data_IF_468341977868
#
_entry.id   IF_468341977868
#
_cell.length_a   1.000
_cell.length_b   1.000
_cell.length_c   1.000
_cell.angle_alpha   90.00
_cell.angle_beta   90.00
_cell.angle_gamma   90.00
#
_symmetry.space_group_name_H-M   'P 1'
#
loop_
_entity.id
_entity.type
_entity.pdbx_description
1 polymer ?
#
# COMPACT_ATOMS: atom_id res chain seq x y z
N UNK A 1 10.48 21.98 -18.39
CA UNK A 1 10.71 21.10 -19.66
C UNK A 1 10.95 21.63 -20.87
N UNK A 2 9.99 22.46 -21.35
CA UNK A 2 10.32 23.41 -22.46
C UNK A 2 11.84 23.55 -23.14
N UNK A 3 12.37 24.11 -21.97
CA UNK A 3 13.69 24.74 -22.32
C UNK A 3 15.02 23.33 -22.38
N UNK A 4 14.32 22.48 -21.93
CA UNK A 4 15.25 21.13 -22.09
C UNK A 4 15.70 20.88 -23.66
N UNK A 5 14.09 20.65 -23.45
CA UNK A 5 13.46 20.39 -25.46
C UNK A 5 14.06 21.17 -26.37
N UNK A 6 14.25 22.49 -26.30
CA UNK A 6 14.50 23.56 -27.31
C UNK A 6 15.98 23.75 -27.11
N UNK A 7 16.82 22.51 -26.18
CA UNK A 7 18.57 22.78 -26.07
C UNK A 7 18.73 23.61 -24.90
N UNK A 8 18.02 24.30 -24.59
CA UNK A 8 17.96 25.38 -23.27
C UNK A 8 18.09 24.48 -21.86
N UNK A 9 18.69 25.35 -20.79
CA UNK A 9 18.49 24.62 -19.55
C UNK A 9 17.67 25.91 -18.24
N UNK A 10 17.21 25.67 -17.60
CA UNK A 10 16.18 26.25 -16.36
C UNK A 10 16.31 25.35 -15.11
N UNK A 11 16.46 26.54 -13.97
CA UNK A 11 16.28 26.08 -12.93
C UNK A 11 15.23 25.96 -12.12
N UNK A 12 14.70 24.79 -11.82
CA UNK A 12 13.39 24.83 -11.57
C UNK A 12 12.88 23.94 -10.20
N UNK A 13 13.90 23.45 -10.11
CA UNK A 13 13.96 22.72 -8.56
C UNK A 13 15.01 22.39 -8.35
N UNK A 14 15.42 22.09 -7.08
CA UNK A 14 16.65 21.28 -6.72
C UNK A 14 16.40 20.09 -6.78
N UNK A 15 17.19 19.21 -7.26
CA UNK A 15 16.98 17.28 -7.33
C UNK A 15 17.47 16.74 -5.93
N UNK A 16 16.63 16.01 -5.93
CA UNK A 16 16.18 15.29 -4.01
C UNK A 16 17.41 14.18 -4.50
N UNK A 17 18.71 14.54 -4.57
CA UNK A 17 19.95 14.00 -4.49
C UNK A 17 20.05 12.75 -3.23
N UNK A 18 19.43 12.99 -2.17
CA UNK A 18 19.32 11.88 -1.19
C UNK A 18 18.59 11.01 -0.90
N UNK A 19 17.13 11.42 -2.17
CA UNK A 19 16.21 10.67 -2.40
C UNK A 19 16.70 9.43 -3.25
N UNK A 20 17.15 9.88 -3.96
CA UNK A 20 18.02 9.29 -5.29
C UNK A 20 18.76 7.64 -4.79
N UNK A 21 19.88 9.23 -4.29
CA UNK A 21 20.67 7.45 -3.23
C UNK A 21 20.12 6.70 -2.30
N UNK A 22 19.31 6.92 -1.92
CA UNK A 22 18.41 5.71 -1.05
C UNK A 22 17.37 5.12 -1.95
N UNK A 23 16.84 5.43 -2.89
CA UNK A 23 16.63 4.58 -4.04
C UNK A 23 16.88 3.73 -4.55
N UNK A 24 18.90 4.16 -4.93
CA UNK A 24 19.60 3.15 -5.50
C UNK A 24 19.99 2.18 -4.71
N UNK A 25 19.85 2.18 -3.43
CA UNK A 25 20.56 1.40 -2.24
C UNK A 25 19.50 0.14 -2.24
N UNK A 26 18.36 1.06 -2.26
CA UNK A 26 16.73 0.10 -1.92
C UNK A 26 17.25 -0.77 -3.33
N UNK A 27 16.91 -0.05 -4.22
CA UNK A 27 17.14 -1.70 -5.34
C UNK A 27 18.41 -2.29 -5.72
N UNK A 28 19.63 -2.17 -4.82
CA UNK A 28 20.72 -3.34 -4.95
C UNK A 28 20.21 -4.01 -3.77
N UNK A 29 19.77 -3.56 -2.52
CA UNK A 29 19.01 -4.14 -1.69
C UNK A 29 17.78 -5.23 -2.03
N UNK A 30 16.79 -5.16 -3.14
CA UNK A 30 15.87 -5.61 -3.51
C UNK A 30 16.63 -6.68 -4.85
N UNK A 31 17.51 -6.26 -5.24
CA UNK A 31 18.16 -7.18 -6.20
C UNK A 31 19.28 -8.07 -5.68
N UNK A 32 20.24 -7.75 -4.48
CA UNK A 32 20.58 -8.87 -3.06
C UNK A 32 19.84 -10.13 -3.12
N UNK A 33 18.71 -9.53 -2.78
CA UNK A 33 17.44 -10.05 -1.73
C UNK A 33 17.08 -11.14 -3.27
N UNK A 34 16.86 -11.22 -4.07
CA UNK A 34 16.22 -11.78 -5.38
C UNK A 34 14.95 -11.32 -5.43
N UNK A 35 14.88 -10.86 -6.98
CA UNK A 35 13.08 -10.37 -7.60
C UNK A 35 12.39 -11.67 -7.45
N UNK A 36 12.99 -12.74 -7.38
CA UNK A 36 11.84 -14.22 -7.64
C UNK A 36 11.29 -14.63 -6.10
N UNK A 37 12.13 -14.04 -5.36
CA UNK A 37 11.93 -14.57 -3.35
C UNK A 37 10.92 -13.13 -3.13
N UNK A 38 11.47 -11.63 -3.56
CA UNK A 38 10.78 -10.36 -3.25
C UNK A 38 9.25 -11.13 -4.08
N UNK A 39 8.86 -11.43 -5.22
CA UNK A 39 7.76 -11.70 -5.53
C UNK A 39 6.64 -12.72 -5.04
N UNK A 40 7.59 -14.07 -5.04
CA UNK A 40 6.86 -14.86 -4.26
C UNK A 40 6.08 -14.60 -2.51
N UNK A 41 7.10 -13.60 -2.26
CA UNK A 41 6.83 -13.28 -0.23
C UNK A 41 5.99 -12.20 -1.23
N UNK A 42 5.79 -11.13 -1.60
CA UNK A 42 4.61 -10.18 -1.81
C UNK A 42 2.79 -10.66 -2.72
N UNK A 43 3.04 -12.41 -3.20
CA UNK A 43 2.15 -12.78 -3.10
C UNK A 43 1.95 -13.18 -1.86
N UNK A 44 2.62 -14.12 -0.85
CA UNK A 44 1.97 -14.65 0.17
C UNK A 44 1.56 -13.80 1.10
N UNK A 45 2.14 -12.85 1.20
CA UNK A 45 1.78 -11.35 2.46
C UNK A 45 0.43 -11.05 1.99
N UNK A 46 0.28 -10.95 0.38
CA UNK A 46 -1.25 -9.47 -0.24
C UNK A 46 -2.52 -10.95 0.11
N UNK A 47 -2.35 -12.10 -0.33
CA UNK A 47 -3.14 -13.38 0.02
C UNK A 47 -3.33 -13.25 1.71
N UNK A 48 -2.79 -13.31 2.46
CA UNK A 48 -2.90 -13.83 3.85
C UNK A 48 -3.14 -12.47 4.18
N UNK A 49 -2.90 -11.36 3.63
CA UNK A 49 -3.32 -9.94 4.65
C UNK A 49 -4.72 -9.80 3.70
N UNK A 50 -5.11 -10.35 2.74
CA UNK A 50 -6.61 -10.06 2.56
C UNK A 50 -7.39 -10.79 3.00
N UNK A 51 -7.07 -12.25 2.99
CA UNK A 51 -7.73 -13.05 4.04
C UNK A 51 -8.13 -12.79 5.40
N UNK A 52 -6.84 -12.35 6.01
CA UNK A 52 -6.93 -11.69 7.34
C UNK A 52 -7.93 -10.45 7.22
N UNK A 53 -8.32 -9.82 6.61
CA UNK A 53 -9.13 -8.34 6.80
C UNK A 53 -10.50 -8.69 5.83
N UNK A 54 -10.64 -9.55 5.54
CA UNK A 54 -11.91 -10.34 5.05
C UNK A 54 -12.82 -11.10 6.14
N UNK A 55 -11.68 -11.63 7.15
CA UNK A 55 -11.80 -12.07 7.99
C UNK A 55 -12.50 -11.81 9.04
N UNK A 56 -12.05 -10.25 8.88
CA UNK A 56 -12.89 -9.25 10.32
C UNK A 56 -14.18 -8.68 9.11
N UNK A 57 -14.40 -9.00 8.41
CA UNK A 57 -15.66 -8.22 7.95
C UNK A 57 -15.67 -7.41 6.81
N UNK A 58 -14.52 -7.02 6.29
CA UNK A 58 -14.06 -6.13 5.79
C UNK A 58 -14.00 -6.35 3.93
N UNK A 59 -14.93 -6.74 2.89
CA UNK A 59 -14.99 -7.02 2.13
C UNK A 59 -13.73 -6.51 0.44
N UNK A 60 -13.02 -7.53 0.37
CA UNK A 60 -12.34 -7.20 -0.75
C UNK A 60 -13.30 -6.00 -2.24
N UNK A 61 -12.34 -4.75 -2.64
CA UNK A 61 -13.22 -4.17 -3.49
C UNK A 61 -12.77 -5.08 -5.16
N UNK A 62 -11.05 -5.78 -4.73
CA UNK A 62 -11.09 -6.73 -5.83
C UNK A 62 -11.60 -7.96 -6.28
N UNK A 63 -11.86 -8.19 -7.24
CA UNK A 63 -12.98 -9.66 -7.61
C UNK A 63 -11.60 -10.51 -7.68
N UNK A 64 -12.22 -11.98 -8.03
CA UNK A 64 -11.38 -12.47 -8.33
C UNK A 64 -10.49 -12.83 -9.23
N UNK A 65 -9.51 -12.99 -9.26
CA UNK A 65 -8.27 -13.07 -10.57
C UNK A 65 -7.67 -11.65 -10.74
N UNK A 66 -8.04 -10.42 -10.08
CA UNK A 66 -7.77 -9.11 -10.27
C UNK A 66 -7.52 -8.95 -8.80
N UNK A 67 -6.71 -9.54 -7.70
CA UNK A 67 -6.20 -9.26 -6.61
C UNK A 67 -4.84 -9.08 -6.55
N UNK A 68 -4.51 -8.01 -6.61
CA UNK A 68 -3.08 -6.89 -6.43
C UNK A 68 -2.58 -7.74 -5.34
N UNK A 69 -0.94 -7.84 -4.98
CA UNK A 69 -0.39 -8.11 -4.02
C UNK A 69 -0.04 -7.49 -3.24
N UNK A 70 0.35 -5.98 -3.34
CA UNK A 70 1.11 -5.36 -2.96
C UNK A 70 0.16 -3.90 -2.11
N UNK A 71 -1.44 -4.27 -2.71
CA UNK A 71 -2.12 -3.51 -1.93
C UNK A 71 -3.60 -3.78 -1.65
N UNK A 72 -4.10 -3.92 -0.90
CA UNK A 72 -5.25 -4.57 -0.19
C UNK A 72 -6.08 -3.30 0.08
N UNK A 73 -7.57 -3.21 -1.09
CA UNK A 73 -8.85 -1.79 -0.88
C UNK A 73 -9.63 -2.85 -0.50
N UNK A 74 -10.42 -2.56 0.46
CA UNK A 74 -11.69 -2.83 1.32
C UNK A 74 -12.34 -2.25 1.20
N UNK A 75 -13.59 -2.47 1.14
CA UNK A 75 -15.16 -1.65 1.45
C UNK A 75 -15.30 -0.98 3.17
N UNK A 76 -16.27 0.06 3.63
CA UNK A 76 -16.35 0.03 5.05
C UNK A 76 -17.91 1.13 4.68
N UNK A 77 -18.21 1.26 6.03
CA UNK A 77 -19.05 2.17 6.01
C UNK A 77 -19.05 3.12 7.11
N UNK A 78 -18.00 3.23 7.58
CA UNK A 78 -17.35 3.94 8.11
C UNK A 78 -16.34 4.80 8.24
N UNK A 79 -17.11 6.40 7.91
CA UNK A 79 -15.94 7.34 7.58
C UNK A 79 -14.13 7.34 8.59
N UNK A 80 -14.34 6.78 9.23
CA UNK A 80 -13.41 7.24 10.31
C UNK A 80 -12.02 6.13 9.66
N UNK A 81 -12.76 5.26 9.47
CA UNK A 81 -12.23 4.05 8.68
C UNK A 81 -11.40 4.53 7.48
N UNK A 82 -12.35 5.14 6.53
CA UNK A 82 -12.23 5.42 5.09
C UNK A 82 -11.26 6.29 5.25
N UNK A 83 -10.99 7.59 6.21
CA UNK A 83 -10.11 8.74 6.14
C UNK A 83 -8.68 8.45 7.12
N UNK A 84 -8.55 6.80 7.55
CA UNK A 84 -7.55 6.53 7.95
C UNK A 84 -7.45 6.78 9.80
N UNK A 85 -8.26 7.65 9.99
CA UNK A 85 -8.64 8.02 11.39
C UNK A 85 -8.29 7.12 13.06
N UNK A 86 -9.29 6.09 12.41
CA UNK A 86 -9.32 4.83 13.51
C UNK A 86 -7.76 4.08 13.66
N UNK A 87 -7.19 4.22 12.02
CA UNK A 87 -5.99 3.32 12.41
C UNK A 87 -4.66 4.55 12.98
N UNK A 88 -4.72 5.52 12.47
CA UNK A 88 -3.94 6.71 13.28
C UNK A 88 -3.58 6.50 14.59
N UNK A 89 -5.27 6.90 15.14
CA UNK A 89 -5.29 6.70 16.76
C UNK A 89 -4.56 5.00 17.27
N UNK A 90 -4.19 3.78 16.35
CA UNK A 90 -3.64 2.59 16.86
C UNK A 90 -2.22 3.08 16.33
N UNK A 91 -1.72 3.87 15.97
CA UNK A 91 -0.29 3.98 15.66
C UNK A 91 -0.12 3.66 14.03
N UNK A 92 -1.09 3.18 13.50
CA UNK A 92 -0.98 2.77 11.79
C UNK A 92 -1.51 3.66 10.73
N UNK A 93 -0.69 3.80 9.65
CA UNK A 93 -1.19 4.97 8.99
C UNK A 93 -1.52 4.03 7.79
N UNK A 94 -2.44 4.21 7.15
CA UNK A 94 -2.80 3.67 5.77
C UNK A 94 -3.45 4.93 4.91
N UNK A 95 -3.92 4.58 3.75
CA UNK A 95 -3.95 4.97 2.73
C UNK A 95 -5.76 5.60 2.42
N UNK A 96 -5.97 6.41 2.74
CA UNK A 96 -7.58 7.16 2.43
C UNK A 96 -8.66 6.56 1.33
N UNK A 97 -9.53 6.06 1.32
CA UNK A 97 -10.11 5.56 0.29
C UNK A 97 -10.30 6.81 -1.00
N UNK A 98 -10.53 6.56 -2.22
CA UNK A 98 -10.78 7.72 -3.01
C UNK A 98 -12.15 6.76 -4.12
N UNK A 99 -12.76 7.52 -4.66
CA UNK A 99 -13.65 7.36 -5.65
C UNK A 99 -12.83 6.54 -7.03
N UNK A 100 -13.56 5.49 -7.32
CA UNK A 100 -12.34 5.13 -8.56
C UNK A 100 -12.74 5.20 -9.86
N UNK A 101 -14.12 6.05 -10.27
CA UNK A 101 -14.70 6.63 -11.01
C UNK A 101 -15.61 5.88 -12.47
N UNK A 102 -16.00 4.55 -11.73
CA UNK A 102 -16.38 3.64 -11.97
C UNK A 102 -17.80 3.60 -11.92
N UNK A 103 -19.10 4.57 -12.24
CA UNK A 103 -19.89 4.69 -11.62
C UNK A 103 -20.70 4.26 -10.47
N UNK A 104 -20.05 4.17 -9.13
CA UNK A 104 -20.16 4.19 -8.06
C UNK A 104 -20.89 5.01 -7.34
N UNK A 105 -21.97 4.43 -6.01
CA UNK A 105 -23.01 5.30 -5.69
C UNK A 105 -21.93 6.03 -4.93
N UNK A 106 -23.53 7.41 -4.22
CA UNK A 106 -22.52 8.68 -3.08
C UNK A 106 -22.33 7.36 -2.07
N UNK A 107 -22.53 6.20 -1.88
CA UNK A 107 -21.94 5.60 -0.27
C UNK A 107 -20.78 4.95 -0.89
N UNK A 108 -20.36 4.98 -1.66
CA UNK A 108 -18.90 4.19 -2.01
C UNK A 108 -18.13 4.77 -0.84
N UNK A 109 -17.75 3.84 0.29
CA UNK A 109 -16.68 4.33 0.95
C UNK A 109 -15.62 3.02 0.82
N UNK A 110 -14.52 3.22 0.88
CA UNK A 110 -13.13 2.17 0.95
C UNK A 110 -11.98 2.96 1.94
N UNK A 111 -11.18 2.09 2.14
CA UNK A 111 -9.62 2.42 2.22
C UNK A 111 -8.63 1.38 1.99
N UNK A 112 -7.43 1.59 1.82
CA UNK A 112 -6.17 1.23 1.34
C UNK A 112 -5.03 0.50 2.37
N UNK A 113 -4.75 -0.58 2.70
CA UNK A 113 -3.77 -1.29 2.83
C UNK A 113 -2.37 -1.05 1.81
N UNK A 114 -1.54 -0.45 2.34
CA UNK A 114 -0.19 -0.57 1.61
C UNK A 114 0.42 -1.79 1.87
N UNK A 115 0.98 -2.41 1.24
CA UNK A 115 2.23 -3.86 1.57
C UNK A 115 3.34 -4.15 1.31
N UNK A 116 3.89 -2.92 0.90
CA UNK A 116 5.26 -2.72 0.26
C UNK A 116 6.29 -2.78 1.07
N UNK A 117 7.51 -2.89 0.80
CA UNK A 117 8.68 -2.31 1.30
C UNK A 117 8.76 -4.43 1.99
N UNK A 118 10.94 -3.86 1.83
CA UNK A 118 11.04 -5.44 2.05
C UNK A 118 11.24 -5.31 3.72
N UNK A 119 11.18 -4.75 4.35
CA UNK A 119 10.97 -4.79 5.85
C UNK A 119 9.34 -5.19 6.02
N UNK A 120 8.62 -5.66 5.40
CA UNK A 120 7.22 -6.00 5.77
C UNK A 120 7.66 -8.12 4.97
N UNK A 121 8.37 -7.95 4.00
CA UNK A 121 8.54 -9.28 3.57
C UNK A 121 10.00 -10.29 4.10
N UNK A 122 10.43 -9.40 4.57
CA UNK A 122 11.52 -10.14 5.28
C UNK A 122 10.82 -10.87 6.80
N UNK A 123 9.95 -10.48 7.54
CA UNK A 123 9.19 -10.94 8.47
C UNK A 123 7.49 -11.05 8.16
N UNK A 124 6.87 -12.14 7.12
CA UNK A 124 5.68 -11.64 6.70
C UNK A 124 4.65 -12.20 8.24
N UNK A 125 4.87 -13.12 9.11
CA UNK A 125 3.73 -13.06 10.22
C UNK A 125 4.04 -12.17 11.46
N UNK A 126 4.88 -11.68 11.63
CA UNK A 126 4.91 -10.34 12.37
C UNK A 126 3.98 -9.26 11.86
N UNK A 127 4.37 -8.97 10.43
CA UNK A 127 3.66 -8.06 9.87
C UNK A 127 1.86 -8.04 9.99
N UNK A 128 1.77 -9.25 9.93
CA UNK A 128 0.27 -9.61 10.18
C UNK A 128 -0.09 -9.62 11.27
N UNK A 129 0.81 -9.95 12.29
CA UNK A 129 0.38 -10.16 13.31
C UNK A 129 -0.30 -8.41 13.88
N UNK A 130 0.36 -7.54 13.68
CA UNK A 130 0.50 -6.58 13.73
C UNK A 130 -1.06 -6.17 13.19
N UNK A 131 -1.14 -5.91 11.75
CA UNK A 131 -2.29 -6.10 11.18
C UNK A 131 -3.46 -6.54 12.03
N UNK A 132 -3.52 -7.87 12.27
CA UNK A 132 -4.32 -8.30 13.19
C UNK A 132 -4.96 -7.85 14.77
N UNK A 133 -3.75 -7.35 15.22
CA UNK A 133 -3.31 -6.12 16.43
C UNK A 133 -4.61 -4.69 16.20
N UNK A 134 -4.23 -4.66 15.01
CA UNK A 134 -4.96 -2.86 14.84
C UNK A 134 -6.20 -3.12 14.29
N UNK A 135 -6.59 -3.96 13.70
CA UNK A 135 -7.79 -4.50 13.22
C UNK A 135 -8.74 -5.09 14.09
N UNK A 136 -8.15 -5.45 15.33
CA UNK A 136 -8.90 -6.19 16.17
C UNK A 136 -9.50 -5.29 16.93
N UNK A 137 -9.26 -3.68 17.09
CA UNK A 137 -9.27 -2.48 17.45
C UNK A 137 -10.49 -1.64 16.55
N UNK A 138 -9.88 -1.53 15.22
CA UNK A 138 -10.48 -0.51 14.79
C UNK A 138 -12.10 -1.30 13.81
N UNK A 139 -12.09 -2.39 13.57
CA UNK A 139 -13.20 -3.68 13.49
C UNK A 139 -14.75 -3.05 14.45
#
# INVERSE_FOLDING_TARGET
MKAYENGGHAYHATMPTDALVRFRDIMFETKSYGFEAVKAQQWDLGNRARKLIEGMGFKSVASEGFKAPGVVVSYTQDSDIQNGKKFLAEGMQIAAGVPLQVNEGADFKTFRIGLFGLDKLQNIDATLDRLKGVFSKVA
#
